data_IF_606731210125
#
_entry.id   IF_606731210125
#
_cell.length_a   1.000
_cell.length_b   1.000
_cell.length_c   1.000
_cell.angle_alpha   90.00
_cell.angle_beta   90.00
_cell.angle_gamma   90.00
#
_symmetry.space_group_name_H-M   'P 1'
#
loop_
_entity.id
_entity.type
_entity.pdbx_description
1 polymer ?
#
# COMPACT_ATOMS: atom_id res chain seq x y z
N UNK A 1 3.81 -19.80 -14.00
CA UNK A 1 2.99 -19.04 -13.39
C UNK A 1 1.79 -19.32 -12.12
N UNK A 2 1.94 -18.36 -11.13
CA UNK A 2 1.47 -18.77 -10.13
C UNK A 2 -0.34 -18.59 -10.20
N UNK A 3 -1.19 -19.96 -10.46
CA UNK A 3 -2.50 -19.39 -10.96
C UNK A 3 -3.02 -18.49 -9.52
N UNK A 4 -2.74 -18.51 -8.36
CA UNK A 4 -3.70 -17.79 -7.13
C UNK A 4 -3.31 -16.54 -7.27
N UNK A 5 -1.90 -15.90 -7.85
CA UNK A 5 -1.86 -14.50 -7.91
C UNK A 5 -1.74 -13.53 -8.81
N UNK A 6 -2.50 -12.78 -9.18
CA UNK A 6 -3.50 -11.99 -9.63
C UNK A 6 -2.66 -10.64 -10.39
N UNK A 7 -2.14 -10.21 -9.68
CA UNK A 7 -1.48 -9.13 -9.22
C UNK A 7 -0.43 -8.80 -8.86
N UNK A 8 0.46 -7.65 -9.39
CA UNK A 8 1.50 -6.97 -8.23
C UNK A 8 1.31 -5.82 -8.15
N UNK A 9 1.82 -4.92 -6.97
CA UNK A 9 1.55 -3.51 -7.20
C UNK A 9 2.86 -3.28 -7.07
N UNK A 10 3.61 -1.99 -6.98
CA UNK A 10 5.40 -1.87 -7.11
C UNK A 10 4.96 -0.19 -6.62
N UNK A 11 5.51 0.24 -5.41
CA UNK A 11 5.19 1.43 -4.74
C UNK A 11 6.27 2.29 -4.69
N UNK A 12 6.77 3.60 -4.91
CA UNK A 12 8.56 4.09 -4.53
C UNK A 12 8.07 5.39 -4.30
N UNK A 13 8.53 5.67 -2.76
CA UNK A 13 8.73 6.85 -2.31
C UNK A 13 9.86 7.53 -2.81
N UNK A 14 9.70 8.79 -3.86
CA UNK A 14 10.86 9.82 -3.88
C UNK A 14 11.09 10.51 -3.00
N UNK A 15 12.18 11.58 -2.86
CA UNK A 15 12.29 12.46 -2.37
C UNK A 15 11.02 13.78 -1.86
N UNK A 16 10.32 14.19 -3.22
CA UNK A 16 8.79 14.46 -2.65
C UNK A 16 7.85 13.77 -1.84
N UNK A 17 7.93 12.95 -2.32
CA UNK A 17 6.96 12.25 -1.19
C UNK A 17 7.52 12.01 0.17
N UNK A 18 8.71 11.76 0.26
CA UNK A 18 9.52 11.29 1.78
C UNK A 18 9.09 13.17 2.62
N UNK A 19 8.91 14.11 1.48
CA UNK A 19 8.97 15.27 2.14
C UNK A 19 7.22 16.02 2.41
N UNK A 20 6.77 14.95 1.91
CA UNK A 20 4.87 15.19 2.05
C UNK A 20 4.55 14.22 2.84
N UNK A 21 5.14 12.88 3.54
CA UNK A 21 4.20 12.43 4.36
C UNK A 21 3.73 13.18 5.66
N UNK A 22 2.63 12.87 5.58
CA UNK A 22 1.43 13.01 6.82
C UNK A 22 1.90 12.27 8.10
N UNK A 23 2.94 11.80 8.47
CA UNK A 23 2.79 10.75 9.39
C UNK A 23 4.66 10.58 9.40
N UNK A 24 5.53 11.29 10.60
CA UNK A 24 7.33 10.81 10.56
C UNK A 24 7.24 10.68 11.98
N UNK A 25 8.93 10.21 12.75
CA UNK A 25 8.63 9.66 13.55
C UNK A 25 8.74 8.50 14.10
N UNK A 26 8.60 7.11 13.21
CA UNK A 26 8.13 6.05 13.65
C UNK A 26 8.94 4.39 12.70
N UNK A 27 8.42 3.63 13.15
CA UNK A 27 9.73 2.75 12.59
C UNK A 27 9.38 2.33 11.17
N UNK A 28 8.14 3.12 10.55
CA UNK A 28 8.02 3.12 9.25
C UNK A 28 8.66 4.07 8.56
N UNK A 29 9.24 4.87 9.00
CA UNK A 29 9.98 6.06 8.12
C UNK A 29 10.90 5.32 7.56
N UNK A 30 11.59 4.10 7.90
CA UNK A 30 12.62 3.89 6.27
C UNK A 30 11.99 2.76 5.33
N UNK A 31 10.60 3.32 5.44
CA UNK A 31 10.02 2.62 4.09
C UNK A 31 10.01 3.80 2.93
N UNK A 32 11.04 3.05 1.67
CA UNK A 32 11.06 3.95 0.63
C UNK A 32 10.07 2.36 -0.42
N UNK A 33 9.73 1.63 -0.32
CA UNK A 33 9.46 0.91 -0.82
C UNK A 33 8.05 0.42 -0.65
N UNK A 34 6.71 -0.17 -1.19
CA UNK A 34 6.22 -1.25 -1.21
C UNK A 34 5.51 -1.95 -1.89
N UNK A 35 5.67 -3.25 -2.02
CA UNK A 35 5.73 -4.35 -2.31
C UNK A 35 4.01 -5.12 -2.17
N UNK A 36 3.14 -5.14 -3.01
CA UNK A 36 1.96 -5.76 -3.02
C UNK A 36 1.95 -7.08 -3.69
N UNK A 37 1.20 -8.57 -3.51
CA UNK A 37 1.04 -9.58 -3.96
C UNK A 37 -0.44 -9.57 -3.74
N UNK A 38 -1.10 -9.60 -5.16
CA UNK A 38 -3.05 -9.62 -4.97
C UNK A 38 -2.96 -11.52 -5.04
N UNK A 39 -3.70 -12.07 -4.25
CA UNK A 39 -4.05 -13.20 -4.09
C UNK A 39 -5.80 -13.29 -4.66
N UNK A 40 -5.83 -14.92 -5.12
CA UNK A 40 -7.04 -15.04 -5.36
C UNK A 40 -7.85 -15.26 -3.65
N UNK A 41 -7.02 -16.01 -3.09
CA UNK A 41 -6.65 -16.89 -1.79
C UNK A 41 -5.52 -16.90 -1.20
N UNK A 42 -5.64 -16.87 0.50
CA UNK A 42 -4.92 -17.07 1.28
C UNK A 42 -3.92 -18.66 0.92
N UNK A 43 -4.69 -19.57 0.53
CA UNK A 43 -3.89 -20.89 0.43
C UNK A 43 -2.61 -20.65 -1.22
N UNK A 44 -3.06 -19.81 -1.82
CA UNK A 44 -1.59 -18.91 -2.83
C UNK A 44 -0.68 -19.14 -1.83
N UNK A 45 -0.40 -18.21 -0.91
CA UNK A 45 0.70 -18.45 -0.27
C UNK A 45 1.63 -19.68 -0.50
N UNK A 46 1.39 -20.44 0.17
CA UNK A 46 1.90 -21.64 0.35
C UNK A 46 2.78 -21.66 -1.07
N UNK A 47 2.18 -22.46 -2.27
CA UNK A 47 2.89 -22.15 -3.91
C UNK A 47 4.31 -20.69 -3.91
N UNK A 48 3.29 -19.90 -3.91
CA UNK A 48 4.62 -18.61 -3.64
C UNK A 48 5.67 -18.74 -2.55
N UNK A 49 5.52 -18.84 -1.70
CA UNK A 49 6.91 -19.49 -0.29
C UNK A 49 7.63 -20.41 -1.10
N UNK A 50 6.88 -21.73 -2.04
CA UNK A 50 7.37 -22.65 -2.33
C UNK A 50 8.54 -22.49 -3.42
N UNK A 51 8.17 -21.60 -4.63
CA UNK A 51 8.49 -21.02 -5.28
C UNK A 51 9.55 -20.09 -4.84
N UNK A 52 9.54 -19.10 -4.08
CA UNK A 52 10.12 -17.83 -3.89
C UNK A 52 11.92 -19.20 -3.31
N UNK A 53 10.89 -20.41 -2.42
CA UNK A 53 12.24 -20.90 -1.47
C UNK A 53 13.12 -21.41 -2.80
N UNK A 54 12.67 -22.37 -3.68
CA UNK A 54 13.54 -22.52 -4.83
C UNK A 54 14.53 -22.07 -5.73
N UNK A 55 13.53 -20.71 -6.23
CA UNK A 55 14.37 -19.41 -6.91
C UNK A 55 15.63 -18.79 -6.00
N UNK A 56 15.61 -18.69 -4.20
CA UNK A 56 16.55 -18.57 -3.35
C UNK A 56 17.51 -19.62 -3.59
N UNK A 57 17.74 -21.05 -3.11
CA UNK A 57 18.68 -22.10 -3.28
C UNK A 57 18.84 -21.71 -4.84
N UNK A 58 18.37 -21.45 -5.81
CA UNK A 58 18.76 -22.02 -7.66
C UNK A 58 19.74 -20.39 -7.57
N UNK A 59 20.19 -19.45 -6.53
CA UNK A 59 20.76 -18.67 -6.81
C UNK A 59 20.11 -17.93 -7.72
N UNK A 60 18.88 -17.64 -8.17
CA UNK A 60 17.95 -16.86 -8.95
C UNK A 60 17.21 -15.40 -8.02
N UNK A 61 17.50 -15.37 -6.94
CA UNK A 61 16.98 -14.19 -6.27
C UNK A 61 18.00 -13.04 -6.10
N UNK A 62 17.84 -11.87 -5.94
CA UNK A 62 18.59 -10.92 -5.47
C UNK A 62 18.77 -10.65 -4.24
N UNK A 63 19.63 -10.69 -3.07
CA UNK A 63 19.67 -10.70 -1.90
C UNK A 63 18.70 -9.27 -1.60
N UNK A 64 17.55 -9.84 -0.87
CA UNK A 64 16.74 -9.03 -0.16
C UNK A 64 17.00 -8.29 0.65
N UNK A 65 17.08 -7.16 1.11
CA UNK A 65 17.07 -6.07 2.10
C UNK A 65 15.97 -6.33 3.35
N UNK A 66 16.27 -6.17 4.53
CA UNK A 66 15.62 -6.38 5.46
C UNK A 66 14.51 -5.94 5.00
N UNK A 67 12.99 -6.22 5.31
CA UNK A 67 12.32 -5.53 5.35
C UNK A 67 11.75 -4.44 6.48
N UNK A 68 11.38 -3.66 6.27
CA UNK A 68 11.15 -2.91 7.10
C UNK A 68 9.66 -3.27 8.27
N UNK A 69 8.40 -3.28 7.03
CA UNK A 69 7.40 -4.42 7.56
C UNK A 69 6.96 -5.65 6.49
N UNK A 70 6.41 -6.91 7.22
CA UNK A 70 5.48 -7.48 6.26
C UNK A 70 4.36 -8.28 6.69
N UNK A 71 3.23 -7.81 5.70
CA UNK A 71 1.77 -8.37 6.38
C UNK A 71 1.39 -8.85 5.62
N UNK A 72 0.35 -10.03 5.78
CA UNK A 72 -0.70 -10.82 5.02
C UNK A 72 -2.00 -9.66 5.35
N UNK A 73 -3.03 -9.62 4.34
CA UNK A 73 -4.05 -8.80 4.70
C UNK A 73 -4.98 -9.53 4.22
N UNK A 74 -6.20 -9.58 4.30
CA UNK A 74 -7.12 -9.47 4.28
C UNK A 74 -8.24 -8.30 3.54
N UNK A 75 -8.52 -8.02 2.27
CA UNK A 75 -9.39 -6.76 1.90
C UNK A 75 -10.81 -7.13 2.77
N UNK A 76 -10.67 -5.83 3.47
CA UNK A 76 -12.39 -5.12 4.28
C UNK A 76 -13.56 -4.44 3.17
N UNK A 77 -12.98 -3.59 3.46
CA UNK A 77 -13.82 -2.36 1.56
C UNK A 77 -12.89 -2.11 0.46
N UNK A 78 -13.31 -1.80 -0.55
CA UNK A 78 -13.25 -1.47 -1.75
C UNK A 78 -14.44 -0.38 -2.12
N UNK A 79 -13.79 0.72 -2.43
CA UNK A 79 -14.92 2.40 -3.06
C UNK A 79 -14.22 2.85 -4.48
N UNK A 80 -14.87 3.22 -5.26
CA UNK A 80 -14.06 4.09 -6.50
C UNK A 80 -14.85 5.41 -6.35
N UNK A 81 -14.55 6.46 -6.85
CA UNK A 81 -14.74 7.47 -6.83
C UNK A 81 -16.01 7.96 -7.52
N UNK A 82 -17.27 8.08 -7.57
CA UNK A 82 -18.12 8.59 -8.67
C UNK A 82 -17.37 9.37 -9.76
N UNK A 83 -16.44 10.10 -9.66
CA UNK A 83 -16.06 10.72 -10.96
C UNK A 83 -15.16 10.17 -11.73
N UNK A 84 -14.91 8.62 -11.59
CA UNK A 84 -13.76 7.88 -12.20
C UNK A 84 -14.95 7.14 -12.59
N UNK A 85 -14.22 6.65 -14.27
CA UNK A 85 -15.17 5.67 -15.20
C UNK A 85 -14.94 4.10 -14.84
N UNK A 86 -14.44 3.84 -13.12
CA UNK A 86 -13.74 2.19 -13.26
C UNK A 86 -14.08 1.97 -12.20
N UNK A 87 -14.69 0.57 -11.90
CA UNK A 87 -15.14 0.10 -10.92
C UNK A 87 -14.23 -0.25 -9.95
N UNK A 88 -14.36 -0.47 -8.54
CA UNK A 88 -13.72 -0.40 -7.21
C UNK A 88 -12.53 -1.85 -7.50
N UNK A 89 -13.10 -2.79 -8.57
CA UNK A 89 -12.90 -3.95 -8.30
C UNK A 89 -10.77 -3.92 -8.93
N UNK A 90 -10.99 -2.87 -10.41
CA UNK A 90 -10.15 -2.77 -10.83
C UNK A 90 -8.45 -1.79 -10.49
N UNK A 91 -8.82 -0.81 -9.41
CA UNK A 91 -8.44 -0.03 -8.75
C UNK A 91 -7.06 -0.55 -9.16
N UNK A 92 -6.38 -1.52 -8.37
CA UNK A 92 -4.92 -1.81 -8.59
C UNK A 92 -4.43 -1.72 -9.41
N UNK A 93 -5.01 -2.09 -10.70
CA UNK A 93 -4.60 -1.97 -12.24
C UNK A 93 -4.74 -0.64 -12.82
N UNK A 94 -5.19 -0.12 -12.28
CA UNK A 94 -5.12 1.64 -12.34
C UNK A 94 -4.19 2.74 -11.61
N UNK A 95 -3.50 2.26 -10.95
CA UNK A 95 -2.93 3.46 -10.11
C UNK A 95 -1.54 4.35 -11.30
N UNK A 96 -2.67 5.46 -12.00
CA UNK A 96 -2.07 5.94 -13.44
C UNK A 96 -0.91 6.93 -12.93
N UNK A 97 -0.46 7.39 -11.65
CA UNK A 97 0.19 8.28 -10.88
C UNK A 97 1.12 7.25 -9.87
N UNK A 98 0.33 6.72 -9.20
CA UNK A 98 0.39 6.54 -7.59
C UNK A 98 -0.64 5.94 -6.72
N UNK A 99 -0.30 5.82 -5.61
CA UNK A 99 -1.03 5.72 -4.29
C UNK A 99 -0.52 6.34 -2.97
N UNK A 100 -1.61 6.91 -1.88
CA UNK A 100 -1.31 7.19 -0.85
C UNK A 100 -1.31 6.10 -0.09
N UNK A 101 -0.86 5.54 0.95
CA UNK A 101 -0.88 4.60 2.04
C UNK A 101 -0.35 4.99 3.49
N UNK A 102 -1.69 4.31 3.69
CA UNK A 102 -1.90 4.56 5.18
C UNK A 102 -1.85 3.34 5.81
N UNK A 103 -0.90 3.37 6.97
CA UNK A 103 -0.81 2.39 7.88
C UNK A 103 -1.42 2.71 9.36
N UNK A 104 -2.41 1.92 9.95
CA UNK A 104 -3.15 2.54 11.12
C UNK A 104 -3.15 1.02 11.80
N UNK A 105 -3.58 2.01 13.37
CA UNK A 105 -4.24 0.63 14.15
C UNK A 105 -5.73 1.37 14.52
N UNK A 106 -6.91 0.52 14.17
CA UNK A 106 -8.24 0.72 14.57
C UNK A 106 -8.95 0.65 13.02
N UNK A 107 -10.08 1.13 13.29
CA UNK A 107 -10.77 1.31 11.99
C UNK A 107 -11.87 2.59 11.96
N UNK A 108 -11.66 2.82 11.00
CA UNK A 108 -12.30 4.50 10.42
C UNK A 108 -12.88 4.08 9.00
N UNK A 109 -13.77 4.79 8.91
CA UNK A 109 -14.37 4.76 7.50
C UNK A 109 -13.61 5.40 5.84
N UNK A 110 -13.74 4.82 5.25
CA UNK A 110 -12.86 5.06 4.29
C UNK A 110 -13.37 6.50 3.08
N UNK A 111 -14.93 6.25 3.21
CA UNK A 111 -15.59 7.17 2.26
C UNK A 111 -14.98 8.82 2.15
N UNK A 112 -14.54 9.38 2.92
CA UNK A 112 -14.36 10.66 3.13
C UNK A 112 -12.46 10.84 2.80
N UNK A 113 -11.90 9.77 2.21
CA UNK A 113 -10.60 9.27 1.50
C UNK A 113 -11.26 9.26 0.04
N UNK A 114 -12.25 9.02 -0.08
CA UNK A 114 -12.86 9.10 -1.92
C UNK A 114 -13.17 9.78 -1.93
N UNK A 115 -14.22 10.90 -1.68
CA UNK A 115 -14.42 12.27 -1.87
C UNK A 115 -13.21 13.10 -2.14
N UNK A 116 -11.79 13.28 -1.68
CA UNK A 116 -10.78 13.65 -1.93
C UNK A 116 -10.48 13.87 -3.92
N UNK A 117 -10.39 15.36 -3.80
CA UNK A 117 -9.73 15.24 -5.28
C UNK A 117 -8.03 15.05 -5.44
N UNK A 118 -8.38 13.99 -6.95
CA UNK A 118 -7.09 13.21 -6.84
C UNK A 118 -7.26 11.77 -6.33
N UNK A 119 -8.06 11.21 -5.41
CA UNK A 119 -8.61 9.91 -5.09
C UNK A 119 -9.27 9.28 -6.33
N UNK A 120 -8.71 8.41 -6.98
CA UNK A 120 -9.86 7.50 -7.83
C UNK A 120 -10.34 6.38 -7.02
N UNK A 121 -9.93 6.07 -5.87
CA UNK A 121 -10.58 5.11 -5.22
C UNK A 121 -9.44 4.41 -3.92
N UNK A 122 -9.90 3.42 -3.08
CA UNK A 122 -9.96 3.21 -1.80
C UNK A 122 -10.05 1.73 -1.56
N UNK A 123 -8.69 0.83 -1.33
CA UNK A 123 -9.09 -0.29 -0.82
C UNK A 123 -8.28 -0.19 0.42
N UNK A 124 -8.96 -0.42 1.33
CA UNK A 124 -8.38 -1.14 2.80
C UNK A 124 -8.85 -2.61 3.24
N UNK A 125 -7.43 -3.17 4.13
CA UNK A 125 -7.10 -4.69 4.43
C UNK A 125 -6.89 -4.66 5.83
N UNK A 126 -6.81 -5.37 6.25
CA UNK A 126 -6.95 -5.33 7.50
C UNK A 126 -5.59 -6.33 8.22
N UNK A 127 -4.76 -6.93 8.51
CA UNK A 127 -3.93 -7.80 8.94
C UNK A 127 -4.15 -8.78 9.79
N UNK A 128 -4.00 -9.89 9.04
CA UNK A 128 -4.18 -11.32 9.34
C UNK A 128 -2.99 -11.92 10.80
N UNK A 129 -3.34 -12.48 11.55
CA UNK A 129 -2.48 -13.23 12.23
C UNK A 129 -2.10 -14.52 11.78
N UNK A 130 -0.92 -14.29 11.71
CA UNK A 130 -0.08 -15.72 10.35
C UNK A 130 0.97 -15.66 11.27
N UNK A 131 1.85 -16.71 10.75
CA UNK A 131 3.20 -17.26 11.60
C UNK A 131 4.17 -16.07 11.43
N UNK A 132 4.87 -15.80 12.18
CA UNK A 132 5.98 -14.41 12.18
C UNK A 132 6.53 -14.90 10.90
N UNK A 133 7.10 -16.01 11.02
CA UNK A 133 8.19 -15.71 9.71
C UNK A 133 7.53 -15.39 8.11
N UNK A 134 6.30 -15.56 8.23
CA UNK A 134 5.50 -14.83 7.13
C UNK A 134 5.14 -13.44 7.39
N UNK A 135 4.92 -13.16 8.52
CA UNK A 135 4.51 -11.35 8.62
C UNK A 135 4.86 -11.11 10.20
N UNK A 136 5.52 -9.92 10.25
CA UNK A 136 5.54 -8.84 11.10
C UNK A 136 4.57 -7.94 11.82
N UNK A 137 3.70 -7.43 10.78
CA UNK A 137 2.57 -6.77 10.73
C UNK A 137 1.62 -6.81 12.10
N UNK A 138 1.55 -6.25 12.90
CA UNK A 138 0.89 -6.41 14.01
C UNK A 138 -1.12 -6.53 13.71
N UNK A 139 -1.71 -7.77 14.46
CA UNK A 139 -2.59 -8.20 14.02
C UNK A 139 -3.55 -6.46 14.61
N UNK A 140 -4.68 -6.45 13.86
CA UNK A 140 -5.47 -5.29 14.49
C UNK A 140 -4.78 -4.10 13.77
N UNK A 141 -3.67 -3.53 12.98
CA UNK A 141 -3.15 -2.71 11.60
C UNK A 141 -3.79 -2.70 10.35
N UNK A 142 -4.35 -2.37 9.78
CA UNK A 142 -4.90 -1.90 8.70
C UNK A 142 -4.13 -1.26 7.37
N UNK A 143 -4.28 -1.36 6.67
CA UNK A 143 -3.48 -0.78 5.25
C UNK A 143 -4.46 -0.43 4.20
N UNK A 144 -4.43 0.98 4.21
CA UNK A 144 -5.18 1.40 3.41
C UNK A 144 -4.76 2.33 2.16
N UNK A 145 -4.77 1.96 0.59
CA UNK A 145 -4.23 2.38 -0.80
C UNK A 145 -5.07 3.27 -1.00
N UNK A 146 -5.01 4.76 -1.18
CA UNK A 146 -6.13 5.70 -1.70
C UNK A 146 -5.28 5.54 -3.31
N UNK A 147 -5.89 4.81 -4.43
CA UNK A 147 -5.13 5.12 -5.86
C UNK A 147 -5.59 6.19 -6.18
N UNK A 148 -4.37 6.82 -6.99
CA UNK A 148 -4.75 8.59 -7.17
C UNK A 148 -4.34 8.27 -8.72
N UNK A 149 -5.30 9.37 -9.38
CA UNK A 149 -5.63 9.92 -10.96
C UNK A 149 -5.27 10.81 -10.91
N UNK A 150 -4.28 11.74 -10.29
CA UNK A 150 -3.65 13.12 -10.09
C UNK A 150 -2.16 12.77 -9.56
N UNK A 151 -1.20 13.81 -9.26
CA UNK A 151 0.05 14.14 -8.59
C UNK A 151 -0.44 13.41 -7.29
N UNK A 152 0.99 11.79 -7.05
CA UNK A 152 0.50 11.94 -5.57
C UNK A 152 1.21 13.03 -4.25
N UNK A 153 1.70 14.20 -4.17
CA UNK A 153 2.13 14.80 -3.76
C UNK A 153 1.35 15.84 -3.66
N UNK A 154 0.75 16.39 -5.04
CA UNK A 154 -0.35 17.03 -4.32
C UNK A 154 -1.48 16.87 -3.84
N UNK A 155 -1.79 15.74 -4.24
CA UNK A 155 -3.12 14.92 -3.56
C UNK A 155 -2.66 14.62 -2.41
N UNK A 156 -1.68 14.42 -1.36
CA UNK A 156 -1.24 14.49 0.01
C UNK A 156 -1.50 15.09 0.67
N UNK A 157 -1.13 17.37 0.07
CA UNK A 157 -1.20 17.93 0.40
C UNK A 157 -2.95 18.03 0.80
N UNK A 158 -3.73 18.14 -0.29
CA UNK A 158 -5.67 17.75 -0.19
C UNK A 158 -6.45 16.60 0.47
N UNK A 159 -5.35 15.73 0.88
CA UNK A 159 -5.51 14.44 1.89
C UNK A 159 -5.48 14.97 3.65
N UNK A 160 -4.40 16.07 3.27
CA UNK A 160 -4.17 16.69 4.60
C UNK A 160 -5.09 17.16 6.05
N UNK A 161 -6.57 17.84 5.50
CA UNK A 161 -7.69 17.83 6.33
C UNK A 161 -8.13 16.69 6.51
N UNK A 162 -8.34 16.00 5.72
CA UNK A 162 -9.04 14.75 6.08
C UNK A 162 -8.71 13.81 7.15
N UNK A 163 -7.40 13.28 6.49
CA UNK A 163 -6.75 13.16 7.48
C UNK A 163 -6.44 13.37 9.07
N UNK A 164 -6.28 14.65 9.01
CA UNK A 164 -6.30 15.29 10.21
C UNK A 164 -7.37 15.01 10.94
N UNK A 165 -9.13 15.15 10.53
CA UNK A 165 -10.23 14.61 11.03
C UNK A 165 -10.44 13.52 11.05
N UNK A 166 -9.50 12.55 10.51
CA UNK A 166 -9.93 11.07 10.73
C UNK A 166 -8.98 10.51 12.02
N UNK A 167 -7.50 11.31 12.32
CA UNK A 167 -6.68 11.01 13.47
C UNK A 167 -7.19 11.82 14.89
N UNK A 168 -7.99 12.82 14.83
CA UNK A 168 -8.98 13.42 15.80
C UNK A 168 -9.83 11.97 16.54
N UNK A 169 -10.02 11.47 16.02
CA UNK A 169 -10.69 10.25 16.39
C UNK A 169 -9.89 9.34 17.50
N UNK A 170 -9.78 9.32 18.68
CA UNK A 170 -8.90 8.47 19.54
C UNK A 170 -8.55 7.25 19.32
N UNK A 171 -9.64 6.40 18.98
CA UNK A 171 -9.88 4.54 18.27
C UNK A 171 -8.93 4.78 16.77
N UNK A 172 -8.46 5.52 16.43
CA UNK A 172 -7.65 5.45 15.49
C UNK A 172 -6.32 6.36 15.58
N UNK A 173 -5.27 5.34 15.41
CA UNK A 173 -3.82 5.41 15.93
C UNK A 173 -3.01 5.64 14.66
N UNK A 174 -2.30 6.73 13.94
CA UNK A 174 -2.19 6.60 12.41
C UNK A 174 -0.40 5.93 13.17
N UNK A 175 0.14 5.28 11.84
CA UNK A 175 1.79 4.52 12.38
C UNK A 175 1.96 4.99 10.81
N UNK A 176 1.90 5.22 9.66
CA UNK A 176 2.62 5.69 8.47
C UNK A 176 0.97 6.15 7.35
N UNK A 177 1.65 7.34 6.90
CA UNK A 177 0.91 7.85 6.24
C UNK A 177 1.51 8.86 4.97
N UNK A 178 2.33 8.14 3.78
CA UNK A 178 2.28 9.16 2.64
C UNK A 178 2.20 8.64 1.34
N UNK A 179 2.12 9.80 0.24
CA UNK A 179 2.38 9.65 -1.33
C UNK A 179 3.30 8.43 -1.64
N UNK A 180 3.19 8.10 -2.66
CA UNK A 180 4.23 6.83 -3.41
C UNK A 180 4.01 7.03 -4.63
N UNK A 181 5.01 7.10 -5.74
CA UNK A 181 4.27 7.10 -7.36
C UNK A 181 4.32 5.11 -7.90
N UNK A 182 3.77 5.11 -8.74
CA UNK A 182 4.01 3.71 -9.24
C UNK A 182 5.45 3.86 -10.25
N UNK A 183 5.88 2.28 -9.78
CA UNK A 183 7.37 2.04 -10.68
C UNK A 183 6.87 1.95 -12.10
N UNK A 184 7.37 3.07 -13.09
CA UNK A 184 7.67 3.07 -14.70
C UNK A 184 8.79 2.28 -14.66
N UNK A 185 8.73 1.43 -15.37
CA UNK A 185 10.34 0.79 -15.50
C UNK A 185 11.20 1.07 -16.48
N UNK A 186 10.97 2.50 -17.44
CA UNK A 186 11.64 2.99 -17.77
C UNK A 186 12.12 4.63 -17.62
N UNK A 187 11.49 4.94 -16.42
CA UNK A 187 11.59 6.25 -15.87
C UNK A 187 12.68 5.99 -14.38
N UNK A 188 13.65 5.63 -14.69
CA UNK A 188 14.83 5.75 -13.96
C UNK A 188 15.32 6.81 -12.76
N UNK A 189 15.13 7.87 -13.03
CA UNK A 189 15.65 9.04 -12.87
C UNK A 189 14.47 9.43 -11.66
N UNK A 190 13.25 9.38 -12.17
CA UNK A 190 12.76 10.15 -11.35
C UNK A 190 12.49 9.01 -9.81
N UNK A 191 13.10 8.13 -9.49
CA UNK A 191 13.05 7.01 -8.59
C UNK A 191 14.02 6.63 -7.71
N UNK A 192 15.07 7.14 -8.37
CA UNK A 192 16.59 6.63 -7.79
C UNK A 192 17.29 8.13 -7.28
N UNK A 193 18.25 8.65 -6.43
CA UNK A 193 18.79 9.65 -6.21
C UNK A 193 19.79 9.78 -7.04
#
# INVERSE_FOLDING_TARGET
RLAAVRASLRLVSTPACRSARAIDGGPLDAVDHVMTYFFTDPAGLRGFNELSTALGNAGRKIPLLPPVERGVYEVQSKAASPRVKVGSDVLPWLPVRGAFVLVERGSAATDPLVEVAGVAGVWSALSRRVDANLASAQGGQSITYCFLDDDPVDTAIRLGPVLAARWADPGVQPLFAAPFFTVVPFEWDRYVP
#
